data_IF_443794302711
#
_entry.id   IF_443794302711
#
_cell.length_a   1.000
_cell.length_b   1.000
_cell.length_c   1.000
_cell.angle_alpha   90.00
_cell.angle_beta   90.00
_cell.angle_gamma   90.00
#
_symmetry.space_group_name_H-M   'P 1'
#
loop_
_entity.id
_entity.type
_entity.pdbx_description
1 polymer ?
#
# COMPACT_ATOMS: atom_id res chain seq x y z
N UNK A 1 -4.59 -19.98 34.61
CA UNK A 1 -4.69 -20.41 32.86
C UNK A 1 -4.89 -19.06 32.26
N UNK A 2 -3.26 -19.03 31.54
CA UNK A 2 -2.70 -17.34 30.48
C UNK A 2 -3.66 -17.93 29.87
N UNK A 3 -4.76 -16.66 29.90
CA UNK A 3 -5.34 -16.68 27.79
C UNK A 3 -4.25 -16.53 26.61
N UNK A 4 -4.16 -17.36 26.02
CA UNK A 4 -3.45 -17.13 24.53
C UNK A 4 -3.14 -15.91 23.76
N UNK A 5 -2.33 -15.11 24.09
CA UNK A 5 -2.72 -14.27 23.08
C UNK A 5 -3.79 -14.19 21.58
N UNK A 6 -4.86 -13.52 21.93
CA UNK A 6 -5.60 -13.61 20.02
C UNK A 6 -4.44 -13.06 18.97
N UNK A 7 -4.59 -14.28 18.46
CA UNK A 7 -4.10 -13.88 16.77
C UNK A 7 -4.51 -12.22 16.62
N UNK A 8 -3.19 -11.41 16.08
CA UNK A 8 -3.98 -10.69 15.52
C UNK A 8 -4.05 -10.70 13.87
N UNK A 9 -3.62 -11.95 13.54
CA UNK A 9 -3.67 -12.46 11.99
C UNK A 9 -4.95 -13.24 11.59
N UNK A 10 -6.13 -13.38 10.97
CA UNK A 10 -6.67 -14.93 11.08
C UNK A 10 -6.54 -15.61 9.99
N UNK A 11 -5.03 -16.21 10.42
CA UNK A 11 -4.44 -17.36 9.42
C UNK A 11 -4.92 -18.31 8.75
N UNK A 12 -6.00 -18.56 9.17
CA UNK A 12 -6.83 -20.15 8.49
C UNK A 12 -7.86 -19.61 7.73
N UNK A 13 -8.15 -18.32 7.87
CA UNK A 13 -9.85 -17.49 7.08
C UNK A 13 -8.13 -17.24 5.66
N UNK A 14 -7.20 -16.46 5.79
CA UNK A 14 -6.15 -16.32 5.07
C UNK A 14 -5.87 -17.20 3.98
N UNK A 15 -5.49 -18.54 4.58
CA UNK A 15 -4.91 -19.61 3.66
C UNK A 15 -6.16 -20.13 2.78
N UNK A 16 -7.23 -19.97 3.21
CA UNK A 16 -8.28 -20.93 2.52
C UNK A 16 -8.52 -19.58 1.35
N UNK A 17 -8.43 -18.20 1.44
CA UNK A 17 -8.43 -17.72 0.50
C UNK A 17 -7.48 -17.44 -0.41
N UNK A 18 -6.25 -18.11 0.20
CA UNK A 18 -4.88 -18.06 -0.95
C UNK A 18 -5.28 -18.90 -1.55
N UNK A 19 -5.12 -20.42 -1.16
CA UNK A 19 -5.58 -21.50 -2.13
C UNK A 19 -6.63 -21.46 -3.06
N UNK A 20 -8.17 -20.94 -2.61
CA UNK A 20 -9.07 -20.84 -3.70
C UNK A 20 -8.33 -20.20 -4.70
N UNK A 21 -7.60 -18.60 -4.46
CA UNK A 21 -7.10 -17.80 -5.83
C UNK A 21 -6.32 -18.06 -6.54
N UNK A 22 -5.37 -19.17 -5.59
CA UNK A 22 -4.32 -19.97 -6.68
C UNK A 22 -5.09 -20.82 -7.58
N UNK A 23 -6.00 -21.70 -7.09
CA UNK A 23 -6.93 -22.87 -7.68
C UNK A 23 -7.54 -21.66 -8.97
N UNK A 24 -8.02 -20.79 -8.54
CA UNK A 24 -8.12 -19.82 -9.68
C UNK A 24 -7.72 -19.35 -10.76
N UNK A 25 -6.20 -18.79 -10.43
CA UNK A 25 -5.18 -18.38 -11.54
C UNK A 25 -4.68 -19.71 -12.02
N UNK A 26 -4.64 -20.48 -11.60
CA UNK A 26 -4.43 -21.71 -12.39
C UNK A 26 -5.27 -22.14 -13.60
N UNK A 27 -5.86 -21.69 -13.68
CA UNK A 27 -7.49 -21.73 -14.85
C UNK A 27 -7.15 -20.92 -15.80
N UNK A 28 -6.99 -19.86 -15.66
CA UNK A 28 -6.35 -18.91 -16.81
C UNK A 28 -5.32 -17.82 -16.16
N UNK A 29 -4.22 -18.44 -16.47
CA UNK A 29 -3.05 -17.29 -15.87
C UNK A 29 -3.38 -15.66 -17.21
N UNK A 30 -3.68 -15.59 -17.92
CA UNK A 30 -4.04 -14.02 -18.52
C UNK A 30 -4.91 -13.34 -17.79
N UNK A 31 -5.62 -14.17 -16.88
CA UNK A 31 -6.75 -12.95 -16.28
C UNK A 31 -5.97 -12.28 -14.88
N UNK A 32 -4.64 -13.06 -15.01
CA UNK A 32 -3.68 -12.34 -13.33
C UNK A 32 -2.99 -11.11 -13.66
N UNK A 33 -3.29 -10.55 -15.03
CA UNK A 33 -2.57 -9.46 -15.59
C UNK A 33 -3.30 -8.72 -14.11
N UNK A 34 -2.68 -8.02 -13.07
CA UNK A 34 -2.83 -6.55 -12.55
C UNK A 34 -1.78 -5.58 -12.93
N UNK A 35 -2.93 -4.34 -13.20
CA UNK A 35 -2.10 -3.07 -13.62
C UNK A 35 -2.60 -1.74 -12.62
N UNK A 36 -1.91 -1.54 -12.11
CA UNK A 36 -2.40 -0.41 -10.98
C UNK A 36 -1.39 1.03 -11.39
N UNK A 37 -2.24 2.37 -11.31
CA UNK A 37 -2.06 3.34 -11.91
C UNK A 37 -2.50 4.49 -10.91
N UNK A 38 -1.37 5.20 -10.74
CA UNK A 38 -1.16 6.16 -9.88
C UNK A 38 -1.83 7.52 -10.78
N UNK A 39 -2.45 8.53 -10.65
CA UNK A 39 -2.55 10.24 -11.14
C UNK A 39 -1.98 10.58 -9.75
N UNK A 40 -1.34 11.73 -10.05
CA UNK A 40 -0.26 12.45 -9.00
C UNK A 40 -0.40 13.94 -9.90
N UNK A 41 -1.11 14.98 -9.01
CA UNK A 41 -0.39 16.34 -9.01
C UNK A 41 -0.21 17.00 -8.22
N UNK A 42 0.66 18.23 -8.29
CA UNK A 42 1.31 18.82 -7.31
C UNK A 42 -0.02 19.99 -6.72
N UNK A 43 -0.05 19.91 -5.68
CA UNK A 43 -1.05 21.02 -4.88
C UNK A 43 -0.33 22.03 -4.29
N UNK A 44 0.77 22.14 -4.12
CA UNK A 44 1.38 23.26 -3.76
C UNK A 44 2.96 23.17 -3.47
N UNK A 45 4.09 23.74 -4.01
CA UNK A 45 5.47 23.73 -3.64
C UNK A 45 5.67 22.07 -4.13
N UNK A 46 6.19 21.97 -3.07
CA UNK A 46 6.85 20.56 -2.38
C UNK A 46 5.22 18.97 -2.08
N UNK A 47 4.42 19.60 -1.98
CA UNK A 47 3.63 18.82 -1.72
C UNK A 47 2.95 18.23 -2.62
N UNK A 48 2.43 16.85 -3.13
CA UNK A 48 1.66 16.29 -4.22
C UNK A 48 0.42 15.47 -3.40
N UNK A 49 -0.63 15.37 -4.39
CA UNK A 49 -1.71 14.44 -4.02
C UNK A 49 -1.58 13.08 -4.94
N UNK A 50 -1.53 12.13 -4.85
CA UNK A 50 -1.79 11.13 -5.25
C UNK A 50 -2.81 9.67 -5.15
N UNK A 51 -3.23 9.64 -6.08
CA UNK A 51 -4.32 8.69 -6.33
C UNK A 51 -4.40 7.46 -6.85
N UNK A 52 -4.40 5.74 -6.28
CA UNK A 52 -4.23 4.99 -6.44
C UNK A 52 -5.39 4.17 -6.31
N UNK A 53 -5.93 3.88 -7.19
CA UNK A 53 -7.55 3.41 -6.58
C UNK A 53 -8.21 4.10 -6.13
N UNK A 54 -9.22 3.62 -4.86
CA UNK A 54 -9.88 4.57 -3.93
C UNK A 54 -9.18 4.81 -3.01
N UNK A 55 -7.60 4.84 -3.04
CA UNK A 55 -6.43 5.50 -2.07
C UNK A 55 -5.71 6.73 -2.57
N UNK A 56 -5.82 7.64 -1.67
CA UNK A 56 -5.44 9.09 -1.88
C UNK A 56 -4.51 9.22 -0.72
N UNK A 57 -2.69 9.41 -1.39
CA UNK A 57 -1.66 9.53 -0.31
C UNK A 57 -1.59 11.59 -0.71
N UNK A 58 -0.51 11.83 0.34
CA UNK A 58 0.15 13.11 -0.08
C UNK A 58 1.50 12.76 0.39
N UNK A 59 1.97 13.39 -0.29
CA UNK A 59 3.83 13.12 -0.50
C UNK A 59 4.71 15.07 -0.55
N UNK A 60 5.20 15.09 0.84
CA UNK A 60 5.66 16.75 0.77
C UNK A 60 7.11 15.72 1.37
N UNK A 61 7.81 17.33 1.35
CA UNK A 61 9.24 17.52 1.62
C UNK A 61 9.87 18.06 2.82
N UNK A 62 10.50 17.58 4.00
CA UNK A 62 10.91 17.83 4.82
C UNK A 62 10.74 19.20 5.16
N UNK A 63 10.51 20.48 6.08
CA UNK A 63 10.60 22.41 6.25
C UNK A 63 12.52 22.47 6.02
N UNK A 64 12.90 21.98 6.45
CA UNK A 64 14.40 21.95 6.57
C UNK A 64 15.02 22.45 4.90
N UNK A 65 14.24 21.28 4.08
CA UNK A 65 14.74 21.49 2.69
C UNK A 65 13.61 22.58 1.32
N UNK A 66 12.70 23.19 2.30
CA UNK A 66 11.60 24.19 1.84
C UNK A 66 10.24 23.33 1.54
N UNK A 67 9.86 22.15 2.21
CA UNK A 67 8.45 21.40 1.88
C UNK A 67 7.59 21.87 3.16
N UNK A 68 6.47 21.31 3.33
CA UNK A 68 5.54 21.91 4.17
C UNK A 68 5.75 20.78 5.60
N UNK A 69 6.64 19.92 5.21
CA UNK A 69 6.26 18.79 5.84
C UNK A 69 4.98 18.11 7.09
N UNK A 70 4.04 18.35 5.83
CA UNK A 70 2.78 18.01 6.22
C UNK A 70 2.21 16.79 5.93
N UNK A 71 3.03 15.68 5.01
CA UNK A 71 3.18 14.30 4.71
C UNK A 71 4.64 13.63 4.49
N UNK A 72 4.80 12.24 4.66
CA UNK A 72 5.94 11.66 4.45
C UNK A 72 6.73 12.15 3.14
N UNK A 73 8.27 12.55 3.05
CA UNK A 73 8.26 12.60 1.38
C UNK A 73 8.62 11.33 0.48
N UNK A 74 8.91 11.27 -0.43
CA UNK A 74 8.68 10.05 -1.38
C UNK A 74 9.74 8.80 -1.42
N UNK A 75 10.67 9.08 -0.90
CA UNK A 75 11.64 7.97 -0.67
C UNK A 75 10.84 7.50 1.15
N UNK A 76 10.60 8.41 1.80
CA UNK A 76 9.69 7.51 3.22
C UNK A 76 8.76 6.33 2.77
N UNK A 77 7.87 6.67 1.66
CA UNK A 77 6.92 6.01 0.89
C UNK A 77 7.56 4.22 -0.04
N UNK A 78 9.22 4.71 -0.83
CA UNK A 78 9.55 3.72 -1.25
C UNK A 78 10.17 2.73 0.07
N UNK A 79 10.89 3.19 0.77
CA UNK A 79 11.31 2.45 1.94
C UNK A 79 10.08 2.05 2.60
N UNK A 80 9.33 2.50 3.21
CA UNK A 80 8.26 1.99 3.72
C UNK A 80 7.60 0.09 3.00
N UNK A 81 7.46 0.62 1.55
CA UNK A 81 7.05 -0.30 0.48
C UNK A 81 7.67 -1.21 0.65
N UNK A 82 9.24 -1.53 0.95
CA UNK A 82 9.64 -2.88 0.77
C UNK A 82 9.45 -3.53 2.19
N UNK A 83 9.30 -2.56 3.23
CA UNK A 83 8.92 -3.27 4.32
C UNK A 83 7.75 -3.73 4.86
N UNK A 84 7.05 -3.46 3.85
CA UNK A 84 5.55 -4.29 4.13
C UNK A 84 5.35 -5.28 3.72
#
# INVERSE_FOLDING_TARGET
>A
MSESPKSLIRLEELRRRHEARRLEIARDPAQWKHVQRATVRVVSDYLKEARVGPWTFLSDESSEIGGGGSAPNPLAYFVAAVGF
#
